data_IF_283232939297
#
_entry.id   IF_283232939297
#
_cell.length_a   1.000
_cell.length_b   1.000
_cell.length_c   1.000
_cell.angle_alpha   90.00
_cell.angle_beta   90.00
_cell.angle_gamma   90.00
#
_symmetry.space_group_name_H-M   'P 1'
#
loop_
_entity.id
_entity.type
_entity.pdbx_description
1 polymer ?
#
# COMPACT_ATOMS: atom_id res chain seq x y z
N UNK A 1 -24.27 21.46 -21.52
CA UNK A 1 -23.42 21.60 -20.31
C UNK A 1 -22.08 21.12 -20.27
N UNK A 2 -20.75 21.46 -20.05
CA UNK A 2 -20.07 20.30 -19.50
C UNK A 2 -20.32 19.71 -18.21
N UNK A 3 -19.65 18.57 -18.22
CA UNK A 3 -20.10 17.56 -16.69
C UNK A 3 -19.13 17.80 -15.85
N UNK A 4 -19.41 18.12 -14.55
CA UNK A 4 -18.06 18.71 -13.54
C UNK A 4 -18.22 17.49 -12.25
N UNK A 5 -16.77 17.72 -11.96
CA UNK A 5 -16.48 16.76 -10.23
C UNK A 5 -16.07 17.91 -9.53
N UNK A 6 -16.86 17.10 -8.14
CA UNK A 6 -16.14 17.99 -6.85
C UNK A 6 -15.05 17.09 -6.29
N UNK A 7 -14.22 16.85 -6.30
CA UNK A 7 -13.31 16.03 -4.92
C UNK A 7 -12.90 16.84 -3.42
N UNK A 8 -13.26 15.99 -2.83
CA UNK A 8 -13.53 16.71 -1.26
C UNK A 8 -12.60 15.98 -0.54
N UNK A 9 -11.34 16.74 -0.11
CA UNK A 9 -9.93 16.26 0.50
C UNK A 9 -8.81 16.16 -0.54
N UNK A 10 -8.00 16.76 0.34
CA UNK A 10 -7.10 17.85 -0.79
C UNK A 10 -5.27 16.80 -0.23
N UNK A 11 -5.45 15.28 -0.10
CA UNK A 11 -4.71 14.38 0.37
C UNK A 11 -4.48 13.50 -0.51
N UNK A 12 -3.23 12.55 -1.05
CA UNK A 12 -2.66 11.71 -1.65
C UNK A 12 -4.18 11.45 -2.91
N UNK A 13 -5.37 10.52 -2.36
CA UNK A 13 -6.17 10.06 -3.20
C UNK A 13 -7.08 11.27 -3.96
N UNK A 14 -7.29 12.84 -3.42
CA UNK A 14 -7.28 13.97 -4.02
C UNK A 14 -7.15 14.36 -5.07
N UNK A 15 -5.62 14.74 -4.61
CA UNK A 15 -4.64 15.10 -6.03
C UNK A 15 -4.33 14.05 -7.06
N UNK A 16 -4.24 12.98 -6.62
CA UNK A 16 -4.09 11.52 -7.35
C UNK A 16 -5.53 11.68 -8.42
N UNK A 17 -6.82 12.05 -7.92
CA UNK A 17 -7.66 12.22 -8.51
C UNK A 17 -7.98 13.17 -9.55
N UNK A 18 -7.90 14.13 -9.70
CA UNK A 18 -7.81 15.54 -10.22
C UNK A 18 -6.96 15.13 -10.88
N UNK A 19 -5.51 15.06 -10.75
CA UNK A 19 -4.32 14.91 -12.18
C UNK A 19 -4.75 13.76 -12.78
N UNK A 20 -5.59 12.48 -12.42
CA UNK A 20 -5.66 11.68 -13.35
C UNK A 20 -6.79 11.82 -14.25
N UNK A 21 -7.97 12.64 -13.87
CA UNK A 21 -9.07 13.35 -14.42
C UNK A 21 -8.72 14.08 -15.02
N UNK A 22 -7.93 15.40 -15.00
CA UNK A 22 -7.28 16.08 -15.69
C UNK A 22 -6.83 15.92 -17.02
N UNK A 23 -6.23 15.12 -17.21
CA UNK A 23 -5.20 14.18 -17.94
C UNK A 23 -6.63 13.40 -19.60
N UNK A 24 -7.21 12.55 -18.13
CA UNK A 24 -7.84 11.67 -19.10
C UNK A 24 -9.91 11.75 -19.43
N UNK A 25 -9.87 13.13 -18.52
CA UNK A 25 -11.29 13.55 -18.83
C UNK A 25 -11.07 14.93 -19.42
N UNK A 26 -10.84 15.46 -20.17
CA UNK A 26 -10.84 16.82 -20.38
C UNK A 26 -11.77 17.65 -20.60
N UNK A 27 -13.03 17.11 -20.90
CA UNK A 27 -14.42 17.99 -21.17
C UNK A 27 -15.39 18.42 -19.88
N UNK A 28 -14.29 17.84 -18.85
CA UNK A 28 -14.85 17.73 -17.61
C UNK A 28 -14.31 18.82 -17.01
N UNK A 29 -14.98 19.71 -15.70
CA UNK A 29 -14.83 20.78 -14.94
C UNK A 29 -14.54 20.32 -13.59
N UNK A 30 -13.32 20.62 -13.35
CA UNK A 30 -12.91 19.92 -11.87
C UNK A 30 -12.60 20.83 -10.96
N UNK A 31 -13.33 20.46 -9.92
CA UNK A 31 -12.72 21.26 -8.51
C UNK A 31 -12.25 20.56 -7.52
N UNK A 32 -11.33 20.85 -6.70
CA UNK A 32 -11.33 20.36 -5.59
C UNK A 32 -11.06 21.17 -4.17
N UNK A 33 -11.64 20.85 -3.36
CA UNK A 33 -11.79 21.14 -1.54
C UNK A 33 -10.45 20.55 -1.18
N UNK A 34 -9.65 21.57 -0.77
CA UNK A 34 -8.29 21.07 -0.25
C UNK A 34 -8.31 21.72 1.17
N UNK A 35 -8.89 21.29 2.21
CA UNK A 35 -8.81 22.04 3.27
C UNK A 35 -7.53 22.18 4.42
N UNK A 36 -6.72 23.27 4.69
CA UNK A 36 -5.00 23.10 4.34
C UNK A 36 -5.07 22.91 5.74
N UNK A 37 -5.90 23.39 6.95
CA UNK A 37 -6.16 22.98 7.98
C UNK A 37 -6.24 21.15 8.81
N UNK A 38 -6.00 20.57 7.74
CA UNK A 38 -6.13 18.94 7.89
C UNK A 38 -4.97 18.20 7.36
N UNK A 39 -3.73 18.06 8.32
CA UNK A 39 -2.44 17.14 7.56
C UNK A 39 -3.15 16.26 7.09
N UNK A 40 -2.03 16.30 5.69
CA UNK A 40 -1.78 14.35 5.08
C UNK A 40 -1.12 14.00 6.42
N UNK A 41 -1.74 12.53 6.06
CA UNK A 41 -0.68 11.01 7.08
C UNK A 41 1.05 11.02 5.89
N UNK A 42 1.55 11.66 6.53
CA UNK A 42 2.82 11.55 6.14
C UNK A 42 4.28 10.51 6.76
N UNK A 43 3.44 8.99 6.54
CA UNK A 43 4.07 8.03 7.30
C UNK A 43 5.55 7.37 5.72
N UNK A 44 5.82 7.88 5.09
CA UNK A 44 6.15 6.86 4.08
C UNK A 44 5.55 5.63 3.03
N UNK A 45 5.50 5.82 2.40
CA UNK A 45 4.68 4.62 1.54
C UNK A 45 5.25 4.21 0.57
N UNK A 46 4.96 2.31 0.54
CA UNK A 46 5.23 1.27 -0.13
C UNK A 46 4.61 1.49 -1.48
N UNK A 47 4.76 0.93 -2.68
CA UNK A 47 4.20 1.17 -4.09
C UNK A 47 4.29 -0.27 -4.59
N UNK A 48 3.19 -0.56 -5.75
CA UNK A 48 3.40 -1.67 -6.44
C UNK A 48 3.93 -0.98 -8.26
N UNK A 49 4.52 -2.06 -8.63
CA UNK A 49 5.32 -1.57 -10.05
C UNK A 49 4.44 -0.93 -10.94
N UNK A 50 3.00 -0.82 -10.84
CA UNK A 50 2.18 -0.35 -11.53
C UNK A 50 1.81 1.61 -11.88
N UNK A 51 2.26 1.72 -10.56
CA UNK A 51 2.15 2.98 -10.15
C UNK A 51 3.64 3.99 -11.65
N UNK A 52 4.41 3.47 -11.95
CA UNK A 52 5.30 4.38 -12.52
C UNK A 52 4.31 4.64 -13.96
N UNK A 53 4.03 3.21 -15.03
CA UNK A 53 3.18 3.59 -15.79
C UNK A 53 1.80 4.68 -15.54
N UNK A 54 1.33 4.59 -14.48
CA UNK A 54 0.19 5.14 -13.80
C UNK A 54 0.45 6.64 -14.19
N UNK A 55 1.47 7.18 -13.62
CA UNK A 55 1.88 8.38 -13.69
C UNK A 55 3.06 8.95 -15.38
N UNK A 56 3.34 8.19 -15.70
CA UNK A 56 3.28 7.88 -17.01
C UNK A 56 2.26 8.22 -17.77
N UNK A 57 0.92 7.65 -17.57
CA UNK A 57 -0.21 8.02 -17.95
C UNK A 57 -0.80 9.71 -17.78
N UNK A 58 -0.12 10.11 -16.74
CA UNK A 58 -0.66 10.85 -16.76
C UNK A 58 0.40 12.58 -17.12
N UNK A 59 0.98 12.06 -17.69
CA UNK A 59 2.35 12.97 -18.52
C UNK A 59 3.71 13.48 -17.21
N UNK A 60 3.61 12.53 -16.04
CA UNK A 60 4.43 12.69 -15.23
C UNK A 60 5.78 11.61 -15.41
N UNK A 61 6.75 12.02 -15.28
CA UNK A 61 7.91 11.54 -15.90
C UNK A 61 8.69 11.17 -14.56
N UNK A 62 9.25 9.93 -14.15
CA UNK A 62 9.98 9.32 -13.24
C UNK A 62 11.27 10.65 -12.67
N UNK A 63 12.44 10.81 -13.73
CA UNK A 63 13.60 11.78 -13.46
C UNK A 63 12.65 13.27 -12.74
N UNK A 64 11.32 13.44 -13.04
CA UNK A 64 11.02 14.60 -12.82
C UNK A 64 10.63 15.01 -11.42
N UNK A 65 9.95 13.78 -10.75
CA UNK A 65 9.41 13.57 -9.28
C UNK A 65 10.25 12.83 -8.31
N UNK A 66 10.86 11.79 -8.97
CA UNK A 66 11.85 11.12 -7.81
C UNK A 66 12.73 12.04 -7.11
N UNK A 67 13.43 13.19 -7.25
CA UNK A 67 13.97 13.60 -5.87
C UNK A 67 12.95 14.62 -5.32
N UNK A 68 12.12 15.23 -6.42
CA UNK A 68 10.98 15.82 -5.62
C UNK A 68 9.99 15.43 -4.70
N UNK A 69 10.08 14.13 -4.94
CA UNK A 69 9.18 13.40 -3.87
C UNK A 69 9.80 12.05 -2.98
N UNK A 70 11.04 12.80 -2.44
CA UNK A 70 12.06 11.85 -1.64
C UNK A 70 11.65 10.56 -2.20
N UNK A 71 11.68 10.07 -2.66
CA UNK A 71 11.46 8.44 -3.45
C UNK A 71 12.19 7.80 -4.01
N UNK A 72 12.64 6.61 -3.15
CA UNK A 72 14.06 5.67 -3.93
C UNK A 72 13.05 4.12 -4.81
N UNK A 73 13.91 3.70 -5.25
CA UNK A 73 13.50 2.63 -6.10
C UNK A 73 13.39 1.94 -4.89
N UNK A 74 12.25 0.38 -5.47
CA UNK A 74 11.87 -1.02 -4.40
C UNK A 74 12.23 -2.31 -5.02
N UNK A 75 12.55 -2.83 -4.95
CA UNK A 75 12.87 -3.93 -5.66
C UNK A 75 12.15 -5.50 -4.84
N UNK A 76 11.24 -5.09 -4.08
CA UNK A 76 10.27 -6.35 -3.27
C UNK A 76 9.95 -5.73 -1.73
N UNK A 77 9.73 -6.77 -1.56
CA UNK A 77 9.34 -6.86 0.48
C UNK A 77 10.16 -8.11 0.99
N UNK A 78 10.68 -7.66 1.72
CA UNK A 78 11.36 -8.50 3.13
C UNK A 78 10.68 -9.13 3.82
N UNK A 79 10.49 -10.31 4.28
CA UNK A 79 10.05 -10.75 5.06
C UNK A 79 10.83 -11.36 6.39
N UNK A 80 10.71 -11.19 7.74
CA UNK A 80 11.43 -11.50 9.04
C UNK A 80 10.06 -12.27 10.29
N UNK A 81 10.54 -12.65 10.71
CA UNK A 81 9.96 -13.83 11.59
C UNK A 81 8.08 -14.00 11.88
N UNK A 82 7.92 -14.07 10.74
CA UNK A 82 6.39 -14.47 9.75
C UNK A 82 6.35 -16.32 10.26
N UNK A 83 7.86 -16.87 10.51
CA UNK A 83 7.74 -18.54 10.69
C UNK A 83 7.81 -18.66 12.13
N UNK A 84 8.81 -17.88 12.65
CA UNK A 84 9.05 -18.17 14.21
C UNK A 84 9.56 -16.69 14.40
N UNK A 85 9.25 -16.54 15.86
CA UNK A 85 10.00 -15.82 16.57
C UNK A 85 11.67 -15.48 16.57
N UNK A 86 12.17 -16.85 16.75
CA UNK A 86 13.68 -16.77 17.10
C UNK A 86 14.28 -16.79 15.69
N UNK A 87 15.12 -15.27 16.01
CA UNK A 87 15.40 -15.67 14.50
C UNK A 87 16.95 -16.25 13.99
N UNK A 88 17.63 -17.02 15.02
CA UNK A 88 18.63 -18.46 14.73
C UNK A 88 17.67 -19.15 13.70
N UNK A 89 16.81 -19.53 13.99
CA UNK A 89 15.80 -20.69 13.35
C UNK A 89 14.85 -19.93 12.23
N UNK A 90 14.70 -18.62 11.90
CA UNK A 90 13.91 -18.04 10.97
C UNK A 90 14.82 -17.80 9.74
N UNK A 91 14.33 -18.30 8.97
CA UNK A 91 14.73 -17.94 6.99
C UNK A 91 13.87 -17.19 6.35
N UNK A 92 14.53 -15.68 6.36
CA UNK A 92 14.09 -14.54 5.65
C UNK A 92 13.74 -14.84 4.37
N UNK A 93 13.03 -14.08 3.85
CA UNK A 93 12.37 -14.35 2.70
C UNK A 93 11.91 -12.92 1.81
N UNK A 94 12.58 -12.76 0.23
CA UNK A 94 12.13 -11.79 -0.29
C UNK A 94 10.75 -12.00 -1.30
N UNK A 95 10.08 -11.45 -1.32
CA UNK A 95 9.05 -11.40 -2.50
C UNK A 95 9.29 -10.40 -3.41
N UNK A 96 9.59 -10.91 -4.46
CA UNK A 96 10.53 -9.52 -5.88
C UNK A 96 9.22 -9.67 -6.30
N UNK A 97 9.65 -8.17 -7.04
CA UNK A 97 9.51 -8.30 -8.40
C UNK A 97 9.71 -8.75 -9.75
N UNK A 98 8.79 -8.73 -10.60
CA UNK A 98 9.66 -9.84 -12.05
C UNK A 98 10.96 -9.20 -12.28
N UNK A 99 12.16 -9.94 -12.27
CA UNK A 99 13.25 -9.61 -13.18
C UNK A 99 13.31 -10.74 -14.03
N UNK A 100 13.93 -10.00 -15.46
CA UNK A 100 14.23 -10.28 -16.50
C UNK A 100 15.35 -11.17 -16.59
N UNK A 101 16.41 -11.61 -15.92
CA UNK A 101 17.13 -11.93 -15.70
C UNK A 101 17.24 -12.96 -14.11
N UNK A 102 17.21 -14.02 -14.12
CA UNK A 102 17.03 -14.72 -12.80
C UNK A 102 18.57 -14.64 -12.42
N UNK A 103 19.41 -14.59 -13.29
CA UNK A 103 20.76 -14.72 -12.36
C UNK A 103 21.19 -13.37 -11.96
N UNK A 104 20.43 -12.51 -12.15
CA UNK A 104 20.55 -10.62 -10.87
C UNK A 104 20.23 -11.10 -9.84
N UNK A 105 19.21 -11.88 -9.41
CA UNK A 105 18.23 -11.82 -8.70
C UNK A 105 19.34 -12.80 -7.72
N UNK A 106 19.96 -14.21 -8.22
CA UNK A 106 20.34 -15.11 -7.78
C UNK A 106 21.48 -14.62 -7.24
N UNK A 107 22.45 -13.57 -7.68
CA UNK A 107 23.44 -12.69 -7.07
C UNK A 107 22.99 -11.46 -5.67
N UNK A 108 21.56 -10.93 -6.07
CA UNK A 108 21.78 -10.29 -5.38
C UNK A 108 21.01 -10.75 -4.14
N UNK A 109 20.43 -11.69 -4.36
CA UNK A 109 19.58 -12.28 -2.83
C UNK A 109 20.48 -13.71 -2.60
N UNK A 110 20.64 -14.41 -3.45
CA UNK A 110 21.01 -15.60 -2.60
C UNK A 110 22.52 -15.97 -1.55
N UNK A 111 22.85 -14.77 -1.11
CA UNK A 111 24.17 -14.28 -0.38
C UNK A 111 23.49 -13.69 0.63
N UNK A 112 22.54 -14.62 1.50
CA UNK A 112 22.15 -13.70 2.59
C UNK A 112 22.98 -12.98 3.60
N UNK A 113 23.78 -13.12 3.51
CA UNK A 113 24.85 -12.03 4.19
C UNK A 113 24.93 -10.21 3.62
N UNK A 114 24.66 -10.30 1.94
CA UNK A 114 24.00 -9.45 1.46
C UNK A 114 22.93 -8.33 2.02
N UNK A 115 22.20 -8.94 2.66
CA UNK A 115 20.74 -8.80 3.28
C UNK A 115 20.87 -7.96 4.47
N UNK A 116 21.72 -8.69 4.94
CA UNK A 116 21.84 -8.18 6.49
C UNK A 116 23.03 -6.73 6.49
N UNK A 117 23.65 -6.49 5.27
CA UNK A 117 24.92 -5.94 5.12
C UNK A 117 24.27 -4.58 4.06
N UNK A 118 23.26 -4.28 3.19
CA UNK A 118 22.85 -3.80 2.49
C UNK A 118 23.68 -3.41 1.29
N UNK A 119 24.80 -4.18 0.85
CA UNK A 119 25.66 -3.75 0.34
C UNK A 119 25.32 -4.07 -1.56
N UNK A 120 24.59 -4.42 -1.61
CA UNK A 120 24.08 -4.67 -3.07
C UNK A 120 23.33 -3.25 -3.68
N UNK A 121 22.91 -2.32 -2.44
CA UNK A 121 22.22 -1.13 -3.18
C UNK A 121 22.62 -0.02 -2.19
N UNK A 122 23.45 0.21 -1.77
CA UNK A 122 24.60 1.30 -1.46
C UNK A 122 24.78 2.00 -2.83
N UNK A 123 25.73 1.54 -3.68
CA UNK A 123 25.59 2.05 -5.10
C UNK A 123 24.32 2.78 -5.70
N UNK A 124 23.55 1.53 -6.09
CA UNK A 124 22.39 1.60 -6.51
C UNK A 124 21.04 2.82 -5.80
N UNK A 125 21.39 2.78 -4.38
CA UNK A 125 20.55 3.82 -3.60
C UNK A 125 21.13 5.06 -3.65
N UNK A 126 22.67 5.57 -4.03
CA UNK A 126 23.34 6.51 -3.34
C UNK A 126 23.83 7.23 -4.27
N UNK A 127 24.77 6.38 -5.34
CA UNK A 127 25.15 6.94 -6.68
C UNK A 127 24.72 7.16 -8.01
N UNK A 128 23.34 5.78 -8.40
CA UNK A 128 22.95 6.14 -9.31
C UNK A 128 21.47 5.86 -9.28
N UNK A 129 20.75 7.38 -8.12
CA UNK A 129 19.58 7.27 -7.72
C UNK A 129 18.82 7.84 -9.27
N UNK A 130 18.85 8.26 -10.36
CA UNK A 130 18.64 8.52 -11.59
C UNK A 130 18.57 7.40 -12.55
N UNK A 131 19.01 6.17 -12.41
CA UNK A 131 19.10 4.83 -13.43
C UNK A 131 18.32 3.65 -12.80
N UNK A 132 17.50 3.20 -12.70
CA UNK A 132 16.81 1.98 -12.36
C UNK A 132 17.90 0.81 -13.19
N UNK A 133 18.19 -0.41 -12.27
CA UNK A 133 18.34 -1.38 -13.41
C UNK A 133 17.54 -2.06 -14.29
N UNK A 134 17.44 -1.53 -15.21
CA UNK A 134 16.70 -1.71 -16.51
C UNK A 134 15.96 -3.40 -16.98
N UNK A 135 16.72 -4.12 -16.12
CA UNK A 135 16.69 -5.47 -15.75
C UNK A 135 15.91 -5.91 -14.77
N UNK A 136 15.69 -5.58 -14.29
CA UNK A 136 14.58 -5.51 -13.02
C UNK A 136 12.84 -4.57 -13.22
N UNK A 137 12.65 -5.26 -12.67
CA UNK A 137 11.07 -4.76 -12.51
C UNK A 137 10.86 -4.12 -10.79
N UNK A 138 10.36 -2.62 -10.67
CA UNK A 138 10.63 -2.01 -9.89
C UNK A 138 9.74 -0.58 -9.70
N UNK A 139 9.27 -1.43 -8.20
CA UNK A 139 8.90 0.30 -7.24
C UNK A 139 9.38 0.95 -6.69
N UNK A 140 8.30 1.62 -5.86
CA UNK A 140 8.81 2.91 -5.24
C UNK A 140 8.70 2.64 -3.66
N UNK A 141 9.29 3.34 -3.02
CA UNK A 141 8.94 4.26 -1.63
C UNK A 141 9.01 5.77 -2.28
N UNK A 142 7.97 6.26 -1.73
CA UNK A 142 7.38 7.91 -1.69
C UNK A 142 7.14 7.93 -0.41
N UNK A 143 7.18 9.78 -0.50
CA UNK A 143 6.64 10.12 0.41
C UNK A 143 5.09 10.52 0.55
N UNK A 144 3.70 10.09 0.74
CA UNK A 144 2.33 10.67 0.29
C UNK A 144 2.38 12.06 0.25
N UNK A 145 2.53 12.40 0.94
CA UNK A 145 2.61 13.98 0.63
C UNK A 145 3.65 15.05 -0.20
N UNK A 146 4.51 14.15 -0.89
CA UNK A 146 5.13 15.14 -1.68
C UNK A 146 4.70 14.67 -3.14
N UNK A 147 4.04 13.24 -3.12
CA UNK A 147 3.63 12.88 -4.20
C UNK A 147 2.33 13.48 -4.57
N UNK A 148 1.56 13.83 -3.82
CA UNK A 148 0.33 14.78 -3.75
C UNK A 148 0.64 16.17 -3.86
N UNK A 149 1.65 16.63 -3.57
CA UNK A 149 2.11 17.79 -3.72
C UNK A 149 2.97 18.02 -5.65
N UNK A 150 3.60 17.00 -6.18
CA UNK A 150 4.03 17.01 -7.34
C UNK A 150 2.62 17.15 -8.12
N UNK A 151 1.75 15.70 -8.38
CA UNK A 151 0.42 15.99 -9.18
C UNK A 151 -0.12 17.38 -8.92
N UNK A 152 -0.30 18.20 -7.62
CA UNK A 152 -1.38 18.97 -7.25
C UNK A 152 -0.43 20.79 -8.42
N UNK A 153 1.00 20.29 -8.38
CA UNK A 153 1.93 20.96 -9.66
C UNK A 153 1.71 20.63 -10.70
N UNK A 154 1.61 19.52 -11.55
CA UNK A 154 0.97 19.14 -12.86
C UNK A 154 -0.24 19.82 -13.39
N UNK A 155 -1.71 19.95 -12.08
CA UNK A 155 -2.89 20.43 -12.52
C UNK A 155 -2.73 21.98 -12.66
N UNK A 156 -3.32 21.87 -13.97
CA UNK A 156 -3.69 23.34 -14.78
C UNK A 156 -4.98 23.49 -14.81
N UNK A 157 -6.01 23.20 -15.03
CA UNK A 157 -7.93 23.11 -15.10
C UNK A 157 -8.07 22.86 -13.51
N UNK A 158 -7.51 22.65 -12.97
CA UNK A 158 -8.32 22.06 -11.77
C UNK A 158 -8.54 23.08 -10.73
N UNK A 159 -9.38 23.57 -10.73
CA UNK A 159 -10.12 24.75 -9.57
C UNK A 159 -10.15 24.26 -7.67
N UNK A 160 -9.45 24.82 -7.49
CA UNK A 160 -8.86 24.40 -6.22
C UNK A 160 -10.10 25.48 -4.96
N UNK A 161 -10.31 24.80 -4.41
CA UNK A 161 -10.89 25.68 -2.66
C UNK A 161 -10.39 24.77 -1.86
N UNK A 162 -9.89 26.24 -0.73
CA UNK A 162 -8.53 26.24 0.28
C UNK A 162 -10.13 26.12 1.86
N UNK A 163 -10.69 25.04 1.48
CA UNK A 163 -11.83 24.82 2.94
C UNK A 163 -12.41 23.81 2.65
N UNK A 164 -13.28 23.53 4.42
CA UNK A 164 -13.43 22.16 4.82
C UNK A 164 -14.87 22.28 4.16
N UNK A 165 -14.99 21.33 3.79
CA UNK A 165 -16.55 20.70 3.45
C UNK A 165 -17.33 20.30 4.29
N UNK A 166 -18.33 20.75 4.71
CA UNK A 166 -19.18 20.03 6.08
C UNK A 166 -20.46 19.31 5.63
N UNK A 167 -20.85 20.17 4.36
CA UNK A 167 -22.08 19.83 3.26
C UNK A 167 -21.56 19.26 2.16
N UNK A 168 -22.41 18.21 1.13
CA UNK A 168 -21.84 18.62 -0.13
C UNK A 168 -22.53 19.97 -0.89
N UNK A 169 -21.75 20.52 -1.75
CA UNK A 169 -21.90 21.50 -1.87
C UNK A 169 -22.59 21.05 -3.31
N UNK A 170 -23.51 22.17 -4.14
CA UNK A 170 -24.54 22.15 -5.04
C UNK A 170 -24.06 22.29 -6.40
N UNK A 171 -24.45 21.50 -7.50
CA UNK A 171 -23.84 21.91 -8.77
C UNK A 171 -23.16 21.20 -9.42
N UNK A 172 -22.48 19.94 -8.96
CA UNK A 172 -21.81 19.32 -9.46
C UNK A 172 -22.63 18.05 -9.78
N UNK A 173 -22.24 16.97 -10.49
CA UNK A 173 -22.56 15.82 -11.50
C UNK A 173 -21.94 14.73 -10.56
N UNK A 174 -21.30 14.49 -10.33
CA UNK A 174 -20.22 13.71 -9.39
C UNK A 174 -19.57 14.24 -8.34
N UNK A 175 -19.53 13.36 -7.46
CA UNK A 175 -18.69 13.88 -5.93
C UNK A 175 -17.70 12.70 -5.67
N UNK A 176 -16.31 13.25 -5.56
CA UNK A 176 -15.38 12.00 -5.08
C UNK A 176 -14.99 12.47 -3.42
N UNK A 177 -15.61 11.32 -2.76
CA UNK A 177 -14.62 11.39 -1.48
C UNK A 177 -13.60 10.98 -0.79
N UNK A 178 -12.89 11.66 -0.69
CA UNK A 178 -11.35 11.62 -0.54
C UNK A 178 -11.01 12.14 0.91
N UNK A 179 -11.96 12.12 1.89
CA UNK A 179 -12.03 12.33 3.16
C UNK A 179 -11.54 11.35 4.03
N UNK A 180 -10.82 10.52 3.72
CA UNK A 180 -10.22 9.46 4.40
C UNK A 180 -10.54 8.62 5.21
N UNK A 181 -10.13 8.71 6.27
CA UNK A 181 -10.91 7.83 7.28
C UNK A 181 -12.30 8.22 8.01
N UNK A 182 -12.32 9.45 8.00
CA UNK A 182 -13.42 10.35 8.57
C UNK A 182 -15.00 10.01 7.51
N UNK A 183 -14.72 9.03 6.08
CA UNK A 183 -15.65 8.82 5.08
C UNK A 183 -16.81 9.41 5.16
N UNK A 184 -16.88 11.24 5.12
CA UNK A 184 -17.84 11.78 5.56
C UNK A 184 -19.33 12.04 4.68
N UNK A 185 -18.84 11.83 3.33
CA UNK A 185 -19.83 11.84 2.13
C UNK A 185 -20.42 10.04 2.03
N UNK A 186 -19.57 8.92 2.10
CA UNK A 186 -19.74 7.35 1.71
C UNK A 186 -21.28 7.65 2.42
N UNK A 187 -22.43 7.21 0.91
CA UNK A 187 -23.58 7.22 1.29
C UNK A 187 -24.10 5.48 1.49
N UNK A 188 -23.76 4.98 0.39
CA UNK A 188 -23.57 3.70 1.25
C UNK A 188 -22.34 3.02 2.20
N UNK A 189 -22.78 3.08 3.65
CA UNK A 189 -21.99 2.24 4.32
C UNK A 189 -21.85 0.98 4.73
N UNK A 190 -22.41 -0.26 3.72
CA UNK A 190 -22.60 -1.28 3.80
C UNK A 190 -21.26 -1.86 3.94
N UNK A 191 -20.54 -2.95 4.73
CA UNK A 191 -19.45 -2.78 4.77
C UNK A 191 -19.51 -4.36 3.77
N UNK A 192 -18.23 -4.59 3.00
CA UNK A 192 -17.90 -6.23 2.37
C UNK A 192 -18.11 -7.27 3.85
N UNK A 193 -18.66 -8.75 3.28
CA UNK A 193 -18.79 -9.14 4.41
C UNK A 193 -17.62 -10.18 4.05
N UNK A 194 -16.50 -9.42 4.81
CA UNK A 194 -14.96 -10.05 5.38
C UNK A 194 -15.37 -10.77 5.89
N UNK A 195 -15.24 -12.36 5.55
CA UNK A 195 -15.56 -13.16 6.22
C UNK A 195 -14.25 -13.84 7.16
N UNK A 196 -13.53 -12.88 7.69
CA UNK A 196 -13.16 -12.96 8.63
C UNK A 196 -12.83 -11.91 9.82
N UNK A 197 -12.45 -12.02 10.19
CA UNK A 197 -11.84 -10.53 11.62
C UNK A 197 -10.88 -10.56 11.34
N UNK A 198 -10.25 -9.56 10.45
CA UNK A 198 -8.46 -9.30 10.30
C UNK A 198 -8.68 -7.97 11.78
N UNK A 199 -7.54 -8.39 12.54
CA UNK A 199 -6.82 -7.97 13.86
C UNK A 199 -6.60 -6.98 14.40
N UNK A 200 -5.67 -6.76 12.73
CA UNK A 200 -4.99 -4.90 13.50
C UNK A 200 -5.90 -4.22 12.93
N UNK A 201 -5.48 -3.03 14.01
CA UNK A 201 -6.55 -2.38 14.20
C UNK A 201 -6.03 -1.21 14.53
N UNK A 202 -4.45 -1.17 14.67
CA UNK A 202 -3.67 0.42 15.36
C UNK A 202 -2.65 0.60 14.87
N UNK A 203 -1.76 1.11 14.87
CA UNK A 203 -0.12 1.28 14.41
C UNK A 203 0.57 2.74 15.23
N UNK A 204 1.94 2.33 15.79
CA UNK A 204 2.48 3.51 15.71
C UNK A 204 3.14 3.70 15.16
N UNK A 205 3.76 5.13 15.25
CA UNK A 205 4.36 5.16 13.59
C UNK A 205 5.86 6.33 14.30
N UNK A 206 7.08 6.11 13.86
CA UNK A 206 8.05 6.56 14.43
C UNK A 206 8.99 6.89 13.45
N UNK A 207 8.93 7.85 12.60
CA UNK A 207 10.14 7.71 11.60
C UNK A 207 11.87 8.08 12.40
N UNK A 208 13.09 7.60 11.60
CA UNK A 208 14.19 7.76 11.96
C UNK A 208 14.83 8.05 10.72
N UNK A 209 16.35 8.71 11.15
CA UNK A 209 17.15 8.99 10.21
C UNK A 209 17.72 8.05 9.64
N UNK A 210 18.14 8.48 8.29
CA UNK A 210 18.50 7.44 7.35
C UNK A 210 19.78 6.84 7.97
N UNK A 211 20.53 5.78 7.45
CA UNK A 211 21.82 4.92 8.35
C UNK A 211 21.97 4.31 7.07
N UNK A 212 23.31 4.30 6.40
CA UNK A 212 23.34 3.52 4.89
C UNK A 212 23.90 2.12 5.70
N UNK A 213 24.27 1.36 6.58
CA UNK A 213 24.73 0.57 7.01
C UNK A 213 22.87 -0.24 7.09
N UNK A 214 22.18 0.38 7.73
CA UNK A 214 20.57 -0.36 7.87
C UNK A 214 19.79 0.07 7.02
N UNK A 215 19.57 1.07 6.19
CA UNK A 215 18.53 1.17 5.06
C UNK A 215 18.80 0.48 3.77
N UNK A 216 17.02 -0.31 3.71
CA UNK A 216 17.12 -1.14 2.65
C UNK A 216 16.10 -0.52 1.14
N UNK A 217 16.77 -1.16 0.06
CA UNK A 217 15.71 -1.04 -1.18
C UNK A 217 14.58 -1.94 -1.04
N UNK A 218 14.52 -2.71 -0.28
CA UNK A 218 12.61 -3.25 0.08
C UNK A 218 12.56 -2.88 0.95
N UNK A 219 11.19 -3.04 0.70
CA UNK A 219 9.81 -3.16 2.40
C UNK A 219 10.46 -3.89 3.29
N UNK A 220 10.46 -3.97 4.23
CA UNK A 220 11.08 -4.51 5.37
C UNK A 220 9.94 -5.04 6.49
N UNK A 221 9.03 -5.75 6.66
CA UNK A 221 8.14 -6.25 6.99
C UNK A 221 8.72 -7.22 7.92
N UNK A 222 8.76 -6.98 9.44
CA UNK A 222 9.08 -7.75 10.40
C UNK A 222 7.61 -8.20 11.42
N UNK A 223 7.76 -9.72 11.31
CA UNK A 223 6.36 -10.23 12.60
C UNK A 223 7.00 -9.95 13.80
N UNK A 224 6.21 -9.51 14.72
CA UNK A 224 6.35 -9.27 15.94
C UNK A 224 5.16 -10.07 17.08
N UNK A 225 5.31 -9.61 18.32
CA UNK A 225 4.32 -10.25 18.77
C UNK A 225 3.20 -10.36 18.93
N UNK A 226 2.76 -9.14 18.40
CA UNK A 226 1.33 -8.68 18.72
C UNK A 226 0.84 -8.23 17.12
N UNK A 227 1.45 -8.25 15.72
CA UNK A 227 1.53 -7.39 14.32
C UNK A 227 2.96 -7.67 13.80
N UNK A 228 2.95 -6.86 13.42
CA UNK A 228 4.00 -6.28 12.18
C UNK A 228 4.62 -5.17 12.22
N UNK A 229 6.07 -5.00 12.30
CA UNK A 229 6.87 -3.66 12.09
C UNK A 229 7.30 -3.51 10.71
N UNK A 230 7.12 -2.01 9.92
CA UNK A 230 7.64 -1.89 8.38
C UNK A 230 8.38 -0.72 8.79
N UNK A 231 9.84 -1.27 7.83
CA UNK A 231 10.79 -0.37 7.39
C UNK A 231 10.78 -0.05 5.88
N UNK A 232 10.75 1.64 5.60
CA UNK A 232 10.17 1.95 4.64
C UNK A 232 11.28 2.99 4.10
N UNK A 233 12.58 3.51 3.37
CA UNK A 233 13.75 3.93 3.21
C UNK A 233 12.92 4.92 2.03
N UNK A 234 13.36 6.14 2.88
CA UNK A 234 12.78 7.42 1.95
C UNK A 234 14.43 7.97 2.04
N UNK A 235 14.78 8.90 0.64
CA UNK A 235 15.88 9.71 0.34
C UNK A 235 16.05 10.79 1.77
N UNK A 236 14.87 11.14 2.73
CA UNK A 236 15.68 11.53 3.83
C UNK A 236 15.61 11.13 5.53
N UNK A 237 14.64 10.20 5.47
CA UNK A 237 14.02 8.94 6.57
C UNK A 237 13.84 8.13 5.87
N UNK A 238 13.63 7.07 6.87
CA UNK A 238 13.23 6.06 6.97
C UNK A 238 11.65 5.74 7.88
N UNK A 239 10.97 5.53 7.18
CA UNK A 239 9.66 5.45 7.75
C UNK A 239 9.66 4.23 8.58
N UNK A 240 9.31 4.46 9.40
CA UNK A 240 8.62 2.74 10.35
C UNK A 240 7.47 2.87 11.38
N UNK A 241 7.21 2.18 11.51
CA UNK A 241 6.12 1.53 12.34
C UNK A 241 5.73 0.62 12.91
N UNK A 242 5.25 0.08 14.01
CA UNK A 242 4.48 -1.44 14.53
C UNK A 242 2.96 -0.89 14.04
N UNK A 243 2.67 -1.93 13.56
CA UNK A 243 0.84 -2.29 13.16
C UNK A 243 0.39 -3.69 13.85
N UNK A 244 -0.57 -3.35 15.07
CA UNK A 244 -0.71 -4.42 15.93
C UNK A 244 -2.07 -4.55 16.43
N UNK A 245 -2.46 -5.15 17.09
CA UNK A 245 -3.99 -5.58 17.35
C UNK A 245 -4.25 -5.36 18.69
N UNK A 246 -4.94 -4.42 18.98
CA UNK A 246 -5.15 -3.71 19.96
C UNK A 246 -6.30 -4.74 20.93
N UNK A 247 -6.69 -5.74 20.64
CA UNK A 247 -7.47 -6.49 21.20
C UNK A 247 -6.62 -7.34 22.27
N UNK A 248 -4.80 -7.67 21.69
CA UNK A 248 -4.36 -8.48 21.82
C UNK A 248 -3.33 -8.09 22.89
N UNK A 249 -2.96 -7.07 22.61
CA UNK A 249 -2.01 -5.63 23.77
C UNK A 249 -2.18 -4.30 24.04
N UNK A 250 -1.79 -3.51 25.29
CA UNK A 250 -2.23 -2.12 25.14
C UNK A 250 -1.43 -1.41 24.47
N UNK A 251 -1.97 -0.63 24.28
CA UNK A 251 -0.86 0.55 23.11
C UNK A 251 0.13 1.25 23.84
N UNK A 252 0.45 1.19 25.35
CA UNK A 252 1.41 1.38 26.11
C UNK A 252 2.39 0.77 25.45
N UNK A 253 2.17 -1.18 26.23
CA UNK A 253 2.70 -1.91 25.67
C UNK A 253 3.54 -2.25 24.24
N UNK A 254 2.37 -2.02 23.17
CA UNK A 254 2.63 -1.81 22.08
C UNK A 254 3.84 -0.84 21.75
N UNK A 255 4.04 0.25 22.12
CA UNK A 255 4.64 1.56 22.17
C UNK A 255 5.92 1.22 22.71
N UNK A 256 6.18 0.48 24.06
CA UNK A 256 7.23 -0.03 24.42
C UNK A 256 7.75 -0.81 23.82
N UNK A 257 7.19 -1.86 22.88
CA UNK A 257 7.80 -3.02 22.58
C UNK A 257 8.31 -2.47 21.34
N UNK A 258 7.69 -1.19 20.58
CA UNK A 258 8.31 -0.37 19.36
C UNK A 258 9.58 -0.04 19.47
N UNK A 259 9.41 1.07 20.21
CA UNK A 259 10.67 1.60 20.25
C UNK A 259 11.93 1.02 21.63
N UNK A 260 11.78 0.29 21.80
CA UNK A 260 12.93 -1.15 22.56
C UNK A 260 13.53 -1.86 21.26
N UNK A 261 12.45 -2.34 20.28
CA UNK A 261 13.22 -3.04 19.00
C UNK A 261 13.91 -1.70 18.23
N UNK A 262 13.26 -0.44 17.88
CA UNK A 262 13.73 0.55 17.51
C UNK A 262 15.60 0.88 17.95
N UNK A 263 15.40 1.04 18.94
CA UNK A 263 17.11 1.06 20.00
C UNK A 263 17.66 -0.05 19.50
N UNK A 264 17.31 -1.54 19.77
CA UNK A 264 18.42 -2.96 19.44
C UNK A 264 18.68 -2.31 18.40
N UNK A 265 18.25 -2.22 17.26
CA UNK A 265 18.38 -2.14 15.64
C UNK A 265 19.30 -0.94 15.61
N UNK A 266 19.61 0.13 16.99
CA UNK A 266 20.48 0.98 16.58
C UNK A 266 19.75 2.38 15.33
N UNK A 267 18.84 2.24 15.31
CA UNK A 267 17.62 3.44 14.47
C UNK A 267 17.38 4.56 15.91
N UNK A 268 17.49 5.89 15.12
CA UNK A 268 17.66 6.80 15.78
C UNK A 268 16.57 7.49 15.69
N UNK A 269 15.09 8.30 16.42
CA UNK A 269 13.93 8.55 15.90
C UNK A 269 13.91 10.00 15.69
N UNK A 270 13.18 10.46 14.85
CA UNK A 270 13.12 11.74 14.19
C UNK A 270 11.38 12.54 14.90
N UNK A 271 12.08 13.01 16.16
CA UNK A 271 10.64 13.43 16.80
C UNK A 271 10.17 11.97 17.69
N UNK A 272 8.45 12.50 17.73
CA UNK A 272 8.14 11.70 18.94
C UNK A 272 6.89 10.90 17.72
N UNK A 273 6.73 10.25 18.50
CA UNK A 273 5.81 8.52 18.18
C UNK A 273 4.19 9.13 17.96
N UNK A 274 3.88 8.54 16.70
CA UNK A 274 2.55 8.73 17.05
C UNK A 274 1.68 7.78 16.53
N UNK A 275 0.11 7.78 17.44
CA UNK A 275 -0.42 6.18 17.15
C UNK A 275 -1.47 7.13 16.15
N UNK A 276 -2.06 5.77 15.55
CA UNK A 276 -2.90 6.04 14.49
C UNK A 276 -3.95 4.57 15.11
N UNK A 277 -5.24 4.61 14.77
CA UNK A 277 -6.28 3.59 15.05
C UNK A 277 -7.31 3.94 13.72
N UNK A 278 -7.40 2.21 13.60
CA UNK A 278 -8.97 2.49 11.84
C UNK A 278 -9.90 0.91 12.73
N UNK A 279 -10.79 1.36 12.16
CA UNK A 279 -11.66 -0.15 11.92
C UNK A 279 -11.36 -0.48 10.50
N UNK A 280 -10.88 -1.90 10.67
CA UNK A 280 -10.91 -2.92 9.10
C UNK A 280 -12.34 -2.18 8.48
N UNK A 281 -12.25 -1.89 7.35
CA UNK A 281 -13.26 -1.84 6.47
C UNK A 281 -13.43 -1.22 4.80
N UNK A 282 -14.11 -2.07 4.33
CA UNK A 282 -14.54 -1.97 2.90
C UNK A 282 -15.93 -1.58 2.45
N UNK A 283 -15.98 -0.85 1.86
CA UNK A 283 -17.54 -0.90 1.68
C UNK A 283 -18.27 -1.70 0.42
N UNK A 284 -18.97 -2.27 0.34
CA UNK A 284 -19.90 -3.17 -0.74
C UNK A 284 -19.98 -2.30 -2.32
N UNK A 285 -20.57 -1.21 -2.04
CA UNK A 285 -20.39 0.02 -3.13
C UNK A 285 -20.31 1.33 -2.28
N UNK A 286 -18.87 1.02 -3.59
CA UNK A 286 -18.14 2.55 -2.78
C UNK A 286 -18.29 3.89 -3.95
N UNK A 287 -19.29 3.51 -4.93
CA UNK A 287 -19.82 4.44 -5.72
C UNK A 287 -21.31 3.93 -5.52
N UNK A 288 -22.15 5.24 -4.59
CA UNK A 288 -23.68 5.32 -4.46
C UNK A 288 -24.21 6.53 -4.63
N UNK A 289 -25.25 6.60 -5.61
CA UNK A 289 -26.01 7.86 -5.83
C UNK A 289 -25.11 8.67 -6.95
N UNK A 290 -24.74 9.97 -6.91
CA UNK A 290 -23.61 10.89 -7.45
C UNK A 290 -22.37 10.75 -6.45
N UNK A 291 -21.68 9.87 -5.49
CA UNK A 291 -20.53 9.83 -4.76
C UNK A 291 -19.62 8.90 -4.90
N UNK A 292 -18.95 8.68 -4.86
CA UNK A 292 -17.68 7.95 -5.18
C UNK A 292 -16.85 8.20 -3.82
N UNK A 293 -16.58 6.81 -3.19
CA UNK A 293 -15.39 6.95 -2.53
C UNK A 293 -14.11 6.06 -2.81
N UNK A 294 -12.88 7.26 -2.78
CA UNK A 294 -11.52 6.80 -3.20
C UNK A 294 -10.56 6.84 -2.00
N UNK A 295 -9.64 6.23 -2.24
CA UNK A 295 -8.63 5.60 -1.05
C UNK A 295 -8.97 4.89 0.24
N UNK A 296 -8.61 5.42 1.40
CA UNK A 296 -9.13 5.10 2.98
C UNK A 296 -10.47 5.48 3.06
N UNK A 297 -11.08 6.44 2.36
CA UNK A 297 -12.76 6.64 2.03
C UNK A 297 -13.85 5.54 1.84
N UNK A 298 -12.83 4.79 0.71
CA UNK A 298 -13.59 3.23 0.39
C UNK A 298 -13.71 2.20 1.29
N UNK A 299 -12.33 2.08 1.65
CA UNK A 299 -11.86 1.21 2.41
C UNK A 299 -10.40 0.93 2.90
N UNK A 300 -9.92 0.25 4.11
CA UNK A 300 -8.98 0.08 4.56
C UNK A 300 -8.92 -1.16 5.59
N UNK A 301 -7.86 -1.96 5.07
CA UNK A 301 -7.64 -2.98 5.98
C UNK A 301 -6.51 -2.99 7.22
N UNK A 302 -5.50 -3.47 6.05
CA UNK A 302 -3.63 -3.74 6.72
C UNK A 302 -2.43 -2.49 5.70
N UNK A 303 -2.12 -1.98 6.24
CA UNK A 303 -1.09 -1.98 5.19
C UNK A 303 -0.02 -2.72 4.33
N UNK A 304 0.24 -3.87 5.17
CA UNK A 304 0.91 -4.89 4.48
C UNK A 304 0.91 -5.11 2.88
N UNK A 305 1.68 -5.42 2.03
CA UNK A 305 2.19 -5.27 0.87
C UNK A 305 1.81 -4.43 0.08
N UNK A 306 1.80 -3.28 0.29
CA UNK A 306 1.51 -1.60 -0.62
C UNK A 306 0.29 -1.65 -1.18
N UNK A 307 -1.01 -2.24 -0.50
CA UNK A 307 -1.88 -2.62 -0.82
C UNK A 307 -2.78 -1.20 -1.17
N UNK A 308 -2.71 0.03 -0.08
CA UNK A 308 -3.28 1.26 -0.17
C UNK A 308 -3.53 2.43 -0.89
N UNK A 309 -2.21 2.31 -1.29
CA UNK A 309 -1.97 3.05 -2.93
C UNK A 309 -2.54 2.76 -4.25
N UNK A 310 -2.19 1.36 -4.15
CA UNK A 310 -2.37 0.27 -5.23
C UNK A 310 -4.40 0.75 -5.42
N UNK A 311 -5.08 0.55 -3.82
CA UNK A 311 -5.84 0.66 -4.29
C UNK A 311 -6.98 1.99 -4.64
N UNK A 312 -6.34 3.19 -4.13
CA UNK A 312 -6.41 4.43 -4.72
C UNK A 312 -6.47 4.54 -6.35
N UNK A 313 -4.80 4.02 -6.64
CA UNK A 313 -4.80 4.12 -8.28
C UNK A 313 -5.78 3.01 -8.90
N UNK A 314 -6.26 2.14 -8.39
CA UNK A 314 -7.45 1.01 -9.24
C UNK A 314 -8.67 1.90 -9.62
N UNK A 315 -9.06 2.42 -8.05
CA UNK A 315 -10.28 3.17 -7.79
C UNK A 315 -10.44 4.53 -8.93
N UNK A 316 -9.59 5.28 -9.07
CA UNK A 316 -9.54 6.55 -9.32
C UNK A 316 -9.28 5.80 -11.26
N UNK A 317 -8.79 5.15 -11.74
CA UNK A 317 -8.66 4.40 -13.21
C UNK A 317 -9.70 3.78 -13.46
N UNK A 318 -10.55 2.33 -12.75
CA UNK A 318 -11.58 1.82 -13.03
C UNK A 318 -12.95 2.73 -13.04
N UNK A 319 -12.84 3.97 -12.29
CA UNK A 319 -14.02 4.95 -12.12
C UNK A 319 -13.75 5.73 -13.33
N UNK A 320 -12.59 6.32 -13.77
CA UNK A 320 -13.01 6.40 -15.44
C UNK A 320 -12.77 6.29 -16.36
N UNK A 321 -12.33 4.89 -16.24
CA UNK A 321 -12.70 4.17 -17.24
C UNK A 321 -14.09 3.34 -17.48
N UNK A 322 -15.21 3.36 -16.28
CA UNK A 322 -16.58 3.03 -16.02
C UNK A 322 -17.37 4.20 -17.11
N UNK A 323 -17.05 5.75 -16.94
CA UNK A 323 -17.35 6.70 -17.66
C UNK A 323 -17.36 6.85 -18.42
N UNK A 324 -16.01 6.75 -18.92
CA UNK A 324 -15.53 6.45 -20.80
C UNK A 324 -16.47 5.86 -21.41
N UNK A 325 -16.69 4.72 -21.14
CA UNK A 325 -17.49 3.29 -21.45
C UNK A 325 -18.35 3.60 -21.45
N UNK A 326 -19.81 4.46 -20.58
CA UNK A 326 -21.01 4.68 -20.42
C UNK A 326 -21.71 3.29 -19.68
N UNK A 327 -20.71 2.65 -18.67
CA UNK A 327 -20.68 1.59 -18.12
C UNK A 327 -21.36 2.23 -16.61
N UNK A 328 -22.47 1.24 -16.24
CA UNK A 328 -23.40 1.96 -14.63
C UNK A 328 -22.43 2.13 -13.58
N UNK A 329 -22.61 2.17 -12.41
CA UNK A 329 -21.73 2.28 -11.26
C UNK A 329 -21.88 0.62 -10.60
N UNK A 330 -22.65 -0.06 -11.18
CA UNK A 330 -22.85 -1.16 -10.50
C UNK A 330 -21.77 -1.70 -11.18
N UNK A 331 -21.01 -2.08 -12.44
CA UNK A 331 -20.04 -2.50 -13.03
C UNK A 331 -18.96 -2.14 -11.95
N UNK A 332 -18.46 -0.40 -11.65
CA UNK A 332 -17.61 0.08 -11.37
C UNK A 332 -17.41 -0.59 -9.38
N UNK A 333 -18.45 -0.86 -8.95
CA UNK A 333 -18.92 -1.13 -7.97
C UNK A 333 -18.21 -2.99 -7.59
N UNK A 334 -18.62 -3.91 -8.55
CA UNK A 334 -18.27 -5.23 -9.00
C UNK A 334 -16.88 -5.15 -9.09
N UNK A 335 -16.52 -4.85 -9.87
CA UNK A 335 -14.49 -4.94 -10.61
C UNK A 335 -14.10 -4.28 -9.29
N UNK A 336 -14.18 -3.38 -8.42
CA UNK A 336 -13.48 -2.83 -6.91
C UNK A 336 -13.55 -3.73 -5.86
N UNK A 337 -15.29 -4.41 -6.04
CA UNK A 337 -15.16 -5.43 -4.85
C UNK A 337 -14.29 -6.74 -4.51
N UNK A 338 -13.94 -7.07 -6.40
CA UNK A 338 -13.22 -8.16 -7.08
C UNK A 338 -11.58 -8.01 -6.56
N UNK A 339 -11.26 -6.52 -6.89
CA UNK A 339 -9.44 -5.92 -6.49
C UNK A 339 -9.77 -6.47 -4.94
N UNK A 340 -10.65 -5.52 -4.07
CA UNK A 340 -10.32 -5.59 -2.67
C UNK A 340 -10.36 -7.23 -2.05
N UNK A 341 -11.03 -8.00 -2.77
CA UNK A 341 -11.28 -9.04 -1.96
C UNK A 341 -9.77 -9.97 -2.35
N UNK A 342 -9.00 -9.92 -3.48
CA UNK A 342 -7.85 -10.38 -4.40
C UNK A 342 -6.61 -9.82 -3.43
N UNK A 343 -6.63 -8.87 -2.69
CA UNK A 343 -6.17 -7.57 -1.92
C UNK A 343 -5.85 -8.27 -0.41
N UNK A 344 -6.97 -8.21 -0.04
CA UNK A 344 -7.52 -8.59 1.37
C UNK A 344 -6.77 -10.51 1.58
N UNK A 345 -7.22 -11.33 0.37
CA UNK A 345 -6.71 -12.53 0.80
C UNK A 345 -5.41 -12.45 0.70
N UNK A 346 -4.82 -11.98 0.01
CA UNK A 346 -3.22 -12.14 0.08
C UNK A 346 -2.79 -11.74 1.47
N UNK A 347 -2.88 -10.30 1.70
CA UNK A 347 -2.53 -9.52 3.53
C UNK A 347 -2.85 -11.35 4.18
N UNK A 348 -3.93 -11.96 4.43
CA UNK A 348 -4.52 -12.36 5.53
C UNK A 348 -3.62 -14.11 4.91
N UNK A 349 -3.27 -14.17 4.05
CA UNK A 349 -2.46 -15.28 3.68
C UNK A 349 -0.95 -15.27 4.26
N UNK A 350 -0.68 -13.73 4.84
CA UNK A 350 0.48 -13.79 5.68
C UNK A 350 0.15 -14.75 7.18
N UNK A 351 -0.87 -14.06 7.51
CA UNK A 351 -1.21 -14.66 8.94
C UNK A 351 -1.70 -15.69 9.48
N UNK A 352 -2.48 -16.44 8.21
CA UNK A 352 -2.61 -17.63 8.09
C UNK A 352 -1.77 -18.40 8.07
N UNK A 353 -0.57 -18.53 6.76
CA UNK A 353 0.08 -19.41 6.76
C UNK A 353 1.30 -19.44 7.98
N UNK A 354 1.68 -18.53 8.64
CA UNK A 354 2.62 -18.23 9.58
C UNK A 354 2.33 -19.40 10.43
N UNK A 355 3.63 -19.94 11.11
CA UNK A 355 3.82 -21.38 11.80
C UNK A 355 3.60 -21.00 13.47
N UNK A 356 3.82 -19.34 13.32
CA UNK A 356 3.92 -18.90 15.33
C UNK A 356 2.80 -19.18 15.69
N UNK A 357 3.03 -19.56 17.24
CA UNK A 357 2.20 -19.97 18.14
C UNK A 357 2.05 -19.30 19.13
N UNK A 358 3.15 -18.30 19.40
CA UNK A 358 4.24 -17.63 20.64
C UNK A 358 3.13 -16.77 21.36
N UNK A 359 1.84 -16.28 20.49
CA UNK A 359 0.95 -15.59 21.37
C UNK A 359 -0.47 -15.75 20.74
N UNK A 360 -1.60 -15.24 21.89
CA UNK A 360 -2.87 -15.55 21.26
C UNK A 360 -3.30 -14.69 20.36
N UNK A 361 -2.45 -13.99 19.67
CA UNK A 361 -2.56 -13.00 18.34
C UNK A 361 -2.43 -13.91 16.94
N UNK A 362 -1.32 -15.08 17.28
CA UNK A 362 -0.79 -15.43 16.27
C UNK A 362 -1.59 -16.69 16.06
N UNK A 363 -1.72 -17.06 17.44
CA UNK A 363 -3.39 -17.92 16.96
C UNK A 363 -3.97 -17.98 16.85
N UNK A 364 -5.21 -16.65 17.42
CA UNK A 364 -6.03 -16.27 16.56
C UNK A 364 -6.61 -16.15 15.42
N UNK A 365 -5.36 -15.51 15.06
CA UNK A 365 -4.96 -15.19 13.21
C UNK A 365 -4.70 -16.43 12.39
N UNK A 366 -4.62 -17.73 13.03
CA UNK A 366 -4.33 -19.35 12.14
C UNK A 366 -6.07 -19.44 12.01
N UNK A 367 -6.99 -18.87 12.87
CA UNK A 367 -8.41 -20.06 13.20
C UNK A 367 -8.95 -19.50 12.35
N UNK A 368 -9.08 -18.28 11.40
CA UNK A 368 -10.72 -17.53 10.45
C UNK A 368 -10.28 -18.22 9.05
N UNK A 369 -11.49 -18.71 9.22
CA UNK A 369 -12.06 -19.57 8.26
C UNK A 369 -11.53 -19.37 6.86
N UNK A 370 -10.48 -19.21 6.11
CA UNK A 370 -10.15 -19.31 5.21
C UNK A 370 -9.52 -20.19 4.22
N UNK A 371 -9.02 -21.09 5.52
CA UNK A 371 -7.81 -22.10 4.84
C UNK A 371 -8.31 -22.79 4.09
N UNK A 372 -9.57 -22.93 3.82
CA UNK A 372 -10.30 -24.47 2.75
C UNK A 372 -10.37 -23.58 1.29
N UNK A 373 -10.77 -22.24 1.15
CA UNK A 373 -10.92 -21.86 -0.13
C UNK A 373 -9.92 -21.09 -0.62
N UNK A 374 -8.56 -21.06 -0.03
CA UNK A 374 -7.72 -20.21 -1.16
C UNK A 374 -7.01 -20.50 -1.45
N UNK A 375 -7.13 -21.98 -1.62
CA UNK A 375 -6.00 -22.85 -2.65
C UNK A 375 -7.24 -23.23 -3.83
N UNK A 376 -8.50 -23.41 -3.62
CA UNK A 376 -9.61 -23.33 -4.31
C UNK A 376 -9.17 -22.55 -5.28
N UNK A 377 -9.36 -20.96 -4.64
CA UNK A 377 -9.36 -19.47 -5.51
C UNK A 377 -7.93 -19.50 -6.27
N UNK A 378 -6.90 -20.08 -5.57
CA UNK A 378 -5.69 -19.61 -6.32
C UNK A 378 -5.66 -20.76 -7.95
N UNK A 379 -6.01 -21.97 -7.38
CA UNK A 379 -6.04 -23.03 -8.69
C UNK A 379 -7.03 -22.53 -9.81
N UNK A 380 -8.36 -21.97 -9.60
CA UNK A 380 -9.44 -22.06 -10.22
C UNK A 380 -9.18 -20.39 -11.25
N UNK A 381 -7.96 -19.60 -10.71
CA UNK A 381 -8.41 -17.95 -11.12
C UNK A 381 -6.34 -18.10 -11.34
N UNK A 382 -5.67 -18.34 -11.77
CA UNK A 382 -4.11 -18.98 -12.04
C UNK A 382 -4.43 -18.26 -13.46
N UNK A 383 -4.91 -18.23 -14.20
CA UNK A 383 -4.90 -17.85 -15.57
C UNK A 383 -5.64 -16.26 -15.93
N UNK A 384 -6.34 -15.89 -15.11
CA UNK A 384 -6.94 -14.55 -15.31
C UNK A 384 -5.79 -13.23 -15.06
N UNK A 385 -5.49 -12.68 -15.91
CA UNK A 385 -4.55 -11.17 -16.10
C UNK A 385 -5.42 -10.26 -15.19
N UNK A 386 -6.25 -10.25 -14.47
CA UNK A 386 -6.59 -9.14 -13.28
C UNK A 386 -6.65 -9.12 -12.16
N UNK A 387 -5.43 -9.84 -11.57
CA UNK A 387 -5.32 -9.56 -9.92
C UNK A 387 -3.88 -8.77 -9.74
N UNK A 388 -4.02 -8.12 -8.23
CA UNK A 388 -3.42 -7.43 -7.92
C UNK A 388 -1.44 -8.06 -7.45
N UNK A 389 -1.82 -9.04 -7.02
CA UNK A 389 -0.57 -9.91 -6.83
C UNK A 389 -0.55 -11.21 -7.83
N UNK A 390 0.38 -11.41 -8.78
CA UNK A 390 1.04 -12.32 -10.04
C UNK A 390 0.81 -13.42 -9.52
N UNK A 391 0.59 -14.63 -10.56
CA UNK A 391 0.55 -16.21 -9.76
C UNK A 391 1.77 -16.15 -9.31
N UNK A 392 3.06 -15.85 -9.84
CA UNK A 392 4.49 -16.12 -9.08
C UNK A 392 4.73 -15.42 -7.70
N UNK A 393 3.81 -14.55 -7.77
CA UNK A 393 3.64 -13.48 -5.99
C UNK A 393 3.43 -14.71 -4.83
N UNK A 394 2.17 -15.29 -5.18
CA UNK A 394 1.44 -16.13 -4.19
C UNK A 394 2.53 -17.40 -4.40
N UNK A 395 2.97 -18.15 -5.45
CA UNK A 395 3.99 -19.10 -5.42
C UNK A 395 5.32 -18.85 -4.47
N UNK A 396 6.03 -17.59 -4.65
CA UNK A 396 7.04 -16.95 -3.45
C UNK A 396 6.28 -17.25 -1.92
N UNK A 397 5.25 -16.63 -1.66
CA UNK A 397 4.46 -16.65 -0.40
C UNK A 397 4.39 -18.46 0.09
N UNK A 398 3.74 -19.11 -0.57
CA UNK A 398 3.61 -20.49 -0.42
C UNK A 398 4.83 -21.43 0.00
N UNK A 399 6.06 -20.67 -1.13
CA UNK A 399 7.09 -21.51 -0.68
C UNK A 399 8.11 -21.12 0.67
N UNK A 400 7.68 -20.02 1.15
CA UNK A 400 8.11 -19.64 2.22
C UNK A 400 8.00 -19.85 3.30
N UNK A 401 6.67 -19.82 3.04
CA UNK A 401 5.66 -20.79 4.36
C UNK A 401 5.58 -22.24 4.26
N UNK A 402 6.35 -23.12 3.39
CA UNK A 402 6.71 -24.34 3.08
C UNK A 402 5.12 -25.04 3.05
N UNK A 403 4.02 -24.30 2.44
CA UNK A 403 2.70 -25.10 1.59
C UNK A 403 3.06 -25.26 0.69
N UNK A 404 4.11 -25.75 -0.17
CA UNK A 404 3.97 -26.44 -0.96
C UNK A 404 5.38 -26.83 -1.47
N UNK A 405 5.01 -27.84 -2.16
CA UNK A 405 6.48 -29.07 -2.94
C UNK A 405 6.20 -27.96 -3.87
N UNK A 406 6.51 -26.73 -4.85
CA UNK A 406 6.49 -26.57 -5.60
C UNK A 406 7.77 -26.84 -6.48
N UNK A 407 7.56 -27.49 -7.37
CA UNK A 407 8.70 -27.53 -8.50
C UNK A 407 8.04 -25.86 -9.20
N UNK A 408 9.36 -25.21 -9.66
CA UNK A 408 8.57 -24.00 -10.60
C UNK A 408 9.17 -24.87 -11.60
N UNK A 409 7.28 -24.09 -12.12
CA UNK A 409 7.45 -24.66 -13.99
C UNK A 409 8.77 -24.52 -14.23
N UNK A 410 10.01 -25.32 -14.77
CA UNK A 410 10.80 -24.94 -15.77
C UNK A 410 10.23 -24.13 -16.58
N UNK A 411 10.39 -23.04 -17.08
CA UNK A 411 9.89 -22.22 -18.49
C UNK A 411 10.82 -22.63 -19.17
#
# INVERSE_FOLDING_TARGET
MAKSICIIGGSTSGWWTAGYWEKHMPDWDITIYDAPTIPALGVGESCLPQLKWWWESMGIEENQWMKKGNAVYKYGNYKEGWNTPDPEKDDPFVTRFWFNDDNIFDKMYADKSNWKNGSINKQIFYDEFDTPDKRADYAYHVCAESTAFIVKQTCQRTKVIEDEVTTLPNGYDLYIDCTGFSRKFVKDKTPMKLHYQHFVDSAWVNPVHTNEELDWDVTKSTARKYGWEFEISLRNRVGMGYVYSSRHVSDEHALDEFLNNQKQQGRVAIGEPRRYSWTPTVFQNPWSDNVVAIGSSAGFVDPLEATTLFMTQAGITQLVNTIKRGYRKESYNRVMRRIWNDGIRFILAHYQLSKRTDTQFWIDSKNVEMKKNMWDYYQKYTSSYQWIFPSGTWCQLGTYFNEFDFYAPKL
#
